data_IF_263684784178
#
_entry.id   IF_263684784178
#
_cell.length_a   1.000
_cell.length_b   1.000
_cell.length_c   1.000
_cell.angle_alpha   90.00
_cell.angle_beta   90.00
_cell.angle_gamma   90.00
#
_symmetry.space_group_name_H-M   'P 1'
#
loop_
_entity.id
_entity.type
_entity.pdbx_description
1 polymer ?
#
# COMPACT_ATOMS: atom_id res chain seq x y z
N UNK A 1 -1.65 -2.80 18.34
CA UNK A 1 -1.91 -2.09 17.24
C UNK A 1 -1.68 -3.37 15.96
N UNK A 2 -1.87 -3.66 15.19
CA UNK A 2 -1.23 -3.97 14.00
C UNK A 2 -2.43 -4.60 12.81
N UNK A 3 -1.89 -4.82 11.61
CA UNK A 3 -2.84 -5.20 10.85
C UNK A 3 -2.75 -6.84 11.22
N UNK A 4 -3.69 -7.87 10.86
CA UNK A 4 -3.60 -8.90 10.79
C UNK A 4 -3.20 -9.39 9.17
N UNK A 5 -1.79 -9.86 8.98
CA UNK A 5 -1.15 -9.84 8.08
C UNK A 5 -1.75 -11.71 6.99
N UNK A 6 -1.67 -12.56 8.23
CA UNK A 6 -2.29 -13.78 7.71
C UNK A 6 -3.59 -14.50 6.48
N UNK A 7 -3.80 -13.26 6.15
CA UNK A 7 -5.15 -13.21 5.43
C UNK A 7 -5.35 -12.40 4.32
N UNK A 8 -3.92 -11.62 4.20
CA UNK A 8 -3.71 -10.92 3.06
C UNK A 8 -4.03 -11.68 1.61
N UNK A 9 -4.58 -11.41 1.12
CA UNK A 9 -4.55 -11.68 -0.25
C UNK A 9 -4.75 -13.72 -0.56
N UNK A 10 -5.58 -13.98 -1.85
CA UNK A 10 -5.28 -15.47 -1.92
C UNK A 10 -3.95 -15.50 -2.47
N UNK A 11 -3.56 -17.13 -2.55
CA UNK A 11 -2.72 -17.43 -3.19
C UNK A 11 -2.38 -17.58 -4.77
N UNK A 12 -1.90 -16.76 -5.30
CA UNK A 12 -2.27 -16.72 -6.50
C UNK A 12 -0.63 -17.79 -7.46
N UNK A 13 -1.21 -18.33 -8.78
CA UNK A 13 -0.20 -19.09 -9.25
C UNK A 13 -0.26 -18.76 -10.83
N UNK A 14 0.64 -17.79 -11.19
CA UNK A 14 0.78 -16.77 -12.86
C UNK A 14 1.29 -17.48 -13.69
N UNK A 15 0.47 -17.82 -14.69
CA UNK A 15 0.70 -18.36 -16.11
C UNK A 15 0.43 -17.33 -16.68
N UNK A 16 1.32 -17.55 -18.09
CA UNK A 16 0.77 -16.28 -19.35
C UNK A 16 0.43 -17.60 -20.53
N UNK A 17 -0.58 -17.15 -21.08
CA UNK A 17 -1.71 -18.08 -21.94
C UNK A 17 -1.72 -17.48 -23.22
N UNK A 18 -1.62 -18.18 -24.22
CA UNK A 18 -2.08 -17.88 -25.80
C UNK A 18 -3.74 -17.65 -25.21
N UNK A 19 -4.18 -16.65 -26.23
CA UNK A 19 -5.85 -17.25 -26.78
C UNK A 19 -6.52 -18.30 -27.22
N UNK A 20 -5.45 -19.30 -27.43
CA UNK A 20 -6.36 -20.82 -27.60
C UNK A 20 -5.52 -21.92 -26.03
N UNK A 21 -5.79 -21.11 -25.00
CA UNK A 21 -5.05 -21.64 -23.69
C UNK A 21 -3.62 -22.01 -23.72
N UNK A 22 -2.93 -21.99 -24.12
CA UNK A 22 -1.54 -22.89 -24.48
C UNK A 22 -1.25 -22.17 -23.39
N UNK A 23 -0.42 -22.62 -22.62
CA UNK A 23 1.14 -22.29 -21.97
C UNK A 23 2.00 -21.67 -22.38
N UNK A 24 3.00 -20.27 -22.31
CA UNK A 24 3.48 -19.74 -22.90
C UNK A 24 4.49 -19.43 -22.39
N UNK A 25 4.16 -18.86 -20.90
CA UNK A 25 5.15 -19.12 -19.77
C UNK A 25 4.42 -19.37 -18.12
N UNK A 26 5.19 -19.70 -17.58
CA UNK A 26 4.34 -19.97 -16.11
C UNK A 26 6.02 -19.64 -14.93
N UNK A 27 5.46 -18.60 -13.45
CA UNK A 27 6.61 -18.11 -12.79
C UNK A 27 6.06 -19.27 -12.22
N UNK A 28 7.92 -19.93 -12.04
CA UNK A 28 8.20 -20.83 -10.72
C UNK A 28 8.97 -20.44 -9.81
N UNK A 29 8.22 -21.08 -8.61
CA UNK A 29 9.18 -20.24 -7.68
C UNK A 29 9.58 -21.63 -6.81
N UNK A 30 10.84 -21.34 -5.68
CA UNK A 30 10.90 -22.84 -4.65
C UNK A 30 9.60 -22.94 -4.06
N UNK A 31 9.76 -24.42 -3.59
CA UNK A 31 8.54 -24.57 -2.57
C UNK A 31 9.05 -24.50 -1.25
N UNK A 32 9.67 -23.52 -0.32
CA UNK A 32 10.13 -22.93 0.39
C UNK A 32 9.59 -21.39 0.02
N UNK A 33 9.25 -20.94 -0.97
CA UNK A 33 8.53 -19.64 -0.78
C UNK A 33 7.12 -19.61 -1.29
N UNK A 34 6.58 -20.96 -1.63
CA UNK A 34 4.90 -20.74 -1.90
C UNK A 34 4.45 -20.77 -0.55
N UNK A 35 5.51 -21.86 0.51
CA UNK A 35 5.13 -22.44 1.70
C UNK A 35 5.21 -21.36 2.64
N UNK A 36 6.23 -20.29 2.58
CA UNK A 36 6.43 -19.43 3.20
C UNK A 36 4.97 -18.14 3.18
N UNK A 37 4.80 -18.07 1.75
CA UNK A 37 4.06 -16.54 1.53
C UNK A 37 2.46 -16.88 1.07
N UNK A 38 2.75 -18.52 0.15
CA UNK A 38 1.03 -18.54 -0.07
C UNK A 38 1.09 -18.82 -1.28
N UNK A 39 1.87 -18.56 -1.85
CA UNK A 39 2.04 -18.24 -3.59
C UNK A 39 2.79 -17.37 -4.25
N UNK A 40 2.69 -16.96 -5.71
CA UNK A 40 3.70 -16.37 -6.38
C UNK A 40 3.45 -15.15 -6.62
N UNK A 41 2.38 -14.73 -6.27
CA UNK A 41 1.76 -12.99 -5.49
C UNK A 41 1.03 -13.12 -4.54
N UNK A 42 0.88 -12.18 -3.80
CA UNK A 42 -0.11 -12.44 -2.80
C UNK A 42 -0.50 -10.73 -2.89
N UNK A 43 -1.52 -10.29 -2.97
CA UNK A 43 -2.57 -8.72 -3.90
C UNK A 43 -3.63 -8.93 -2.69
N UNK A 44 -3.55 -7.43 -2.54
CA UNK A 44 -4.75 -7.27 -1.68
C UNK A 44 -4.91 -6.04 -2.42
N UNK A 45 -6.63 -5.61 -2.79
CA UNK A 45 -7.09 -4.14 -2.94
C UNK A 45 -7.11 -2.76 -2.32
N UNK A 46 -5.98 -1.85 -2.51
CA UNK A 46 -5.73 -0.63 -1.87
C UNK A 46 -6.94 -0.30 -0.81
N UNK A 47 -7.99 -0.57 -1.42
CA UNK A 47 -9.45 0.39 -0.19
C UNK A 47 -9.20 -0.88 0.86
N UNK A 48 -9.31 -2.28 0.56
CA UNK A 48 -9.06 -3.24 1.76
C UNK A 48 -8.21 -3.28 2.74
N UNK A 49 -7.41 -2.94 2.14
CA UNK A 49 -5.91 -2.57 2.92
C UNK A 49 -5.94 -1.63 4.25
N UNK A 50 -6.56 -0.42 3.20
CA UNK A 50 -7.32 0.51 3.98
C UNK A 50 -8.02 0.31 4.92
N UNK A 51 -9.00 -0.40 4.74
CA UNK A 51 -9.92 -0.60 6.06
C UNK A 51 -9.69 -1.68 7.20
N UNK A 52 -8.71 -2.59 6.90
CA UNK A 52 -8.44 -3.25 7.90
C UNK A 52 -6.95 -2.31 9.10
N UNK A 53 -6.43 -1.91 8.23
CA UNK A 53 -5.42 -0.66 9.13
C UNK A 53 -6.33 0.03 10.22
N UNK A 54 -7.26 0.73 9.53
CA UNK A 54 -8.60 1.54 10.18
C UNK A 54 -9.24 1.13 10.87
N UNK A 55 -9.35 -0.14 10.98
CA UNK A 55 -9.58 -1.18 12.27
C UNK A 55 -8.88 -1.16 13.12
N UNK A 56 -7.11 -1.53 12.82
CA UNK A 56 -6.32 -1.56 13.80
C UNK A 56 -5.83 -0.62 14.71
N UNK A 57 -6.28 0.63 14.08
CA UNK A 57 -6.02 2.01 14.50
C UNK A 57 -7.36 2.79 15.62
N UNK A 58 -6.39 3.19 17.18
CA UNK A 58 -7.41 3.42 18.02
C UNK A 58 -8.76 4.70 17.53
N UNK A 59 -9.58 4.32 18.13
CA UNK A 59 -10.26 6.02 17.87
C UNK A 59 -9.96 7.21 18.23
N UNK A 60 -10.32 8.47 17.18
CA UNK A 60 -9.87 9.47 17.97
C UNK A 60 -7.97 9.89 17.00
N UNK A 61 -7.78 8.50 16.54
CA UNK A 61 -6.16 8.76 16.09
C UNK A 61 -5.70 9.14 14.95
N UNK A 62 -6.83 9.65 13.48
CA UNK A 62 -6.40 10.53 12.50
C UNK A 62 -7.58 11.13 12.63
N UNK A 63 -6.89 12.08 12.20
CA UNK A 63 -7.52 13.61 11.67
C UNK A 63 -7.53 14.16 9.77
N UNK A 64 -9.01 13.84 9.74
CA UNK A 64 -9.13 13.87 8.07
C UNK A 64 -8.90 15.52 8.05
N UNK A 65 -8.99 15.71 6.40
CA UNK A 65 -8.94 17.08 6.01
C UNK A 65 -7.35 18.03 6.91
N UNK A 66 -6.50 17.36 7.63
CA UNK A 66 -5.88 18.42 8.02
C UNK A 66 -3.87 18.19 7.10
N UNK A 67 -3.94 18.81 5.35
CA UNK A 67 -3.15 18.74 5.09
C UNK A 67 -2.17 20.30 5.28
N UNK A 68 -1.28 20.01 5.67
CA UNK A 68 -0.05 20.79 6.31
C UNK A 68 0.50 21.96 5.38
N UNK A 69 0.94 22.85 5.92
CA UNK A 69 1.32 24.02 4.56
C UNK A 69 2.09 24.48 4.60
N UNK A 70 3.07 24.76 5.71
CA UNK A 70 4.25 24.61 6.87
C UNK A 70 4.88 24.09 8.04
N UNK A 71 6.06 24.10 7.90
CA UNK A 71 6.91 23.48 9.30
C UNK A 71 7.75 24.31 9.73
N UNK A 72 8.04 24.32 10.85
CA UNK A 72 8.67 25.91 11.47
C UNK A 72 9.21 24.64 12.69
N UNK A 73 10.59 24.32 12.93
CA UNK A 73 11.71 23.90 13.92
C UNK A 73 11.75 24.74 14.76
N UNK A 74 11.51 24.82 15.91
CA UNK A 74 12.17 25.08 17.25
C UNK A 74 12.58 24.46 18.20
N UNK A 75 13.45 23.84 17.41
CA UNK A 75 14.87 22.98 18.18
C UNK A 75 13.87 21.69 19.40
N UNK A 76 13.17 22.10 19.93
CA UNK A 76 12.81 21.13 21.00
C UNK A 76 11.35 21.01 20.63
N UNK A 77 10.82 21.53 19.42
CA UNK A 77 9.25 21.35 19.30
C UNK A 77 9.31 21.43 17.72
N UNK A 78 8.48 20.76 17.07
CA UNK A 78 8.34 21.09 15.93
C UNK A 78 6.50 22.04 15.64
N UNK A 79 6.44 22.96 14.71
CA UNK A 79 5.03 23.75 14.82
C UNK A 79 4.49 23.55 13.12
N UNK A 80 3.31 22.66 13.00
CA UNK A 80 2.46 22.35 11.58
C UNK A 80 1.64 23.72 11.39
N UNK A 81 1.77 24.34 10.45
CA UNK A 81 0.40 24.81 10.01
C UNK A 81 -0.33 24.52 9.14
N UNK A 82 -1.17 24.38 9.20
CA UNK A 82 -2.85 24.45 8.43
C UNK A 82 -3.50 25.17 7.32
N UNK A 83 -4.37 25.11 6.17
CA UNK A 83 -5.04 25.88 5.39
C UNK A 83 -5.81 26.79 5.90
N UNK A 84 -6.73 26.01 7.64
CA UNK A 84 -7.52 26.68 8.44
C UNK A 84 -7.14 27.71 8.99
N UNK A 85 -5.46 28.12 8.98
CA UNK A 85 -5.05 28.92 9.83
C UNK A 85 -4.59 28.37 11.40
N UNK A 86 -5.05 27.16 11.47
CA UNK A 86 -4.78 26.42 12.87
C UNK A 86 -3.40 25.97 12.96
N UNK A 87 -2.93 25.83 14.13
CA UNK A 87 -1.36 25.19 14.23
C UNK A 87 -1.59 23.75 14.91
N UNK A 88 -0.38 22.94 14.89
CA UNK A 88 -0.23 21.90 16.30
C UNK A 88 1.12 21.69 16.48
N UNK A 89 1.34 21.59 17.63
CA UNK A 89 3.11 21.37 18.01
C UNK A 89 3.45 20.00 18.49
N UNK A 90 4.35 19.32 17.58
CA UNK A 90 4.51 17.88 18.38
C UNK A 90 6.18 18.23 18.38
N UNK A 91 6.62 17.06 19.45
CA UNK A 91 8.11 16.70 19.75
C UNK A 91 8.73 16.04 18.39
N UNK A 92 7.72 15.78 17.70
CA UNK A 92 8.46 14.41 16.71
C UNK A 92 7.16 14.28 15.87
N UNK A 93 7.92 14.60 14.17
CA UNK A 93 7.02 14.55 12.89
C UNK A 93 7.83 13.55 12.57
N UNK A 94 6.94 12.68 11.89
CA UNK A 94 6.82 11.73 10.99
C UNK A 94 6.75 11.79 9.40
N UNK A 95 7.59 12.08 8.13
CA UNK A 95 7.02 12.14 7.21
C UNK A 95 6.27 10.89 6.74
N UNK A 96 5.27 10.70 6.27
CA UNK A 96 4.61 10.02 5.33
C UNK A 96 3.41 10.07 4.33
N UNK A 97 3.73 11.75 4.06
CA UNK A 97 3.20 12.79 3.16
C UNK A 97 3.15 12.43 1.31
N UNK A 98 4.05 10.90 1.14
CA UNK A 98 4.05 10.37 0.11
C UNK A 98 4.67 11.26 -1.00
N UNK A 99 4.33 11.39 -2.55
CA UNK A 99 5.71 11.45 -3.24
C UNK A 99 5.71 13.00 -3.75
N UNK A 100 4.92 13.77 -3.36
CA UNK A 100 5.08 15.29 -3.13
C UNK A 100 4.89 16.12 -1.80
N UNK A 101 5.76 15.15 -0.72
CA UNK A 101 5.59 15.28 0.66
C UNK A 101 6.48 16.96 0.96
N UNK A 102 6.00 17.68 1.41
CA UNK A 102 6.12 18.96 2.02
C UNK A 102 7.35 18.48 3.15
N UNK A 103 7.36 17.62 3.94
CA UNK A 103 7.96 17.48 5.00
C UNK A 103 9.59 16.79 4.08
N UNK A 104 9.68 16.18 3.32
CA UNK A 104 10.89 15.67 2.60
C UNK A 104 11.43 17.08 1.59
N UNK A 105 10.61 17.91 1.21
CA UNK A 105 11.00 19.19 1.08
C UNK A 105 11.29 20.28 1.88
N UNK A 106 11.07 20.40 2.81
CA UNK A 106 11.62 21.28 4.26
C UNK A 106 13.47 20.94 4.27
N UNK A 107 13.60 19.58 4.86
CA UNK A 107 14.74 19.19 5.17
C UNK A 107 15.50 19.15 4.00
N UNK A 108 15.26 18.74 2.60
CA UNK A 108 16.28 18.36 1.54
C UNK A 108 16.18 19.09 0.38
N UNK A 109 14.95 20.03 -0.04
CA UNK A 109 14.20 20.54 -1.10
C UNK A 109 14.06 19.53 -1.60
N UNK A 110 13.95 19.75 -3.24
CA UNK A 110 12.95 19.42 -4.01
C UNK A 110 13.79 17.96 -4.87
N UNK A 111 13.20 16.97 -4.44
CA UNK A 111 13.78 16.09 -5.13
C UNK A 111 13.48 15.51 -6.64
N UNK A 112 14.17 15.19 -7.64
CA UNK A 112 13.36 14.93 -8.46
C UNK A 112 12.76 13.63 -7.91
N UNK A 113 11.70 13.58 -9.02
CA UNK A 113 10.52 12.47 -9.20
C UNK A 113 11.12 11.54 -9.84
N UNK A 114 11.53 9.90 -9.14
CA UNK A 114 12.39 9.07 -10.09
C UNK A 114 11.29 7.95 -10.46
N UNK A 115 11.05 7.79 -11.80
CA UNK A 115 9.73 7.12 -12.38
C UNK A 115 9.98 5.42 -11.78
N UNK A 116 9.42 4.35 -10.69
CA UNK A 116 9.54 3.38 -10.40
C UNK A 116 9.78 2.09 -11.58
N UNK A 117 9.51 2.57 -12.72
CA UNK A 117 9.35 1.95 -13.58
C UNK A 117 8.82 0.38 -13.79
N UNK A 118 7.96 -0.02 -12.35
CA UNK A 118 7.11 -1.06 -12.31
C UNK A 118 6.11 -1.12 -13.43
N UNK A 119 6.08 -2.28 -14.15
CA UNK A 119 5.01 -2.62 -14.65
C UNK A 119 4.48 -3.99 -14.41
N UNK A 120 3.45 -3.62 -14.22
CA UNK A 120 2.76 -4.98 -13.65
C UNK A 120 1.67 -5.22 -14.81
N UNK A 121 1.51 -6.48 -14.90
CA UNK A 121 0.29 -6.84 -16.52
C UNK A 121 -0.44 -7.62 -15.13
N UNK A 122 -1.73 -7.40 -14.69
CA UNK A 122 -2.67 -7.93 -14.17
C UNK A 122 -4.33 -8.29 -15.13
N UNK A 123 -4.98 -9.57 -15.28
CA UNK A 123 -6.08 -9.22 -15.85
C UNK A 123 -7.15 -10.52 -14.97
N UNK A 124 -8.24 -9.93 -14.98
CA UNK A 124 -9.39 -10.72 -14.67
C UNK A 124 -9.88 -11.24 -16.27
N UNK A 125 -10.46 -12.23 -15.34
CA UNK A 125 -11.24 -13.34 -16.42
C UNK A 125 -12.61 -13.71 -16.04
N UNK A 126 -13.35 -12.96 -17.19
CA UNK A 126 -15.03 -12.52 -16.97
C UNK A 126 -15.79 -13.78 -17.36
N UNK A 127 -15.10 -14.83 -16.87
CA UNK A 127 -15.63 -16.45 -17.17
C UNK A 127 -16.48 -16.69 -15.50
N UNK A 128 -17.93 -16.63 -15.45
CA UNK A 128 -18.08 -17.41 -14.47
C UNK A 128 -17.70 -18.39 -14.13
N UNK A 129 -17.12 -19.36 -15.13
CA UNK A 129 -16.88 -20.88 -15.46
C UNK A 129 -15.19 -21.10 -14.96
N UNK A 130 -14.91 -20.74 -14.46
CA UNK A 130 -13.56 -20.87 -13.91
C UNK A 130 -13.70 -21.52 -12.54
N UNK A 131 -14.14 -22.58 -12.07
CA UNK A 131 -13.97 -22.87 -10.89
C UNK A 131 -13.07 -22.11 -9.82
N UNK A 132 -13.77 -21.64 -8.87
CA UNK A 132 -13.02 -21.26 -8.14
C UNK A 132 -12.08 -22.18 -6.87
N UNK A 133 -11.49 -22.68 -6.89
CA UNK A 133 -10.62 -23.25 -5.73
C UNK A 133 -10.84 -22.66 -4.50
N UNK A 134 -11.42 -23.43 -3.70
CA UNK A 134 -12.10 -23.80 -2.71
C UNK A 134 -12.29 -23.05 -1.47
N UNK A 135 -11.49 -21.54 -1.23
CA UNK A 135 -11.00 -21.28 -0.68
C UNK A 135 -11.04 -19.30 -0.86
N UNK A 136 -11.99 -18.85 -1.62
CA UNK A 136 -12.67 -17.60 -1.52
C UNK A 136 -13.77 -17.33 -0.86
N UNK A 137 -13.33 -16.83 0.31
CA UNK A 137 -14.74 -16.37 1.63
C UNK A 137 -15.26 -15.41 0.88
N UNK A 138 -16.88 -15.06 0.84
CA UNK A 138 -18.17 -14.50 0.15
C UNK A 138 -17.74 -12.84 0.99
#
# INVERSE_FOLDING_TARGET
MGVNIGELGTPCHTTFRSVKAHIRAEVQLPDEVLKGYGGDLTGLLRPDLYLRMLEAIPPGTIEFNRGITAIEDNGDFIKLLFPDGTSFETALLIGADGIDSIIRQRLWGEPPKRAHNLRIVGGVTFNEEVATAQNEVT
#
